data_IF_411487389950
#
_entry.id   IF_411487389950
#
_cell.length_a   1.000
_cell.length_b   1.000
_cell.length_c   1.000
_cell.angle_alpha   90.00
_cell.angle_beta   90.00
_cell.angle_gamma   90.00
#
_symmetry.space_group_name_H-M   'P 1'
#
loop_
_entity.id
_entity.type
_entity.pdbx_description
1 polymer ?
#
# COMPACT_ATOMS: atom_id res chain seq x y z
N UNK A 1 22.09 30.36 -8.41
CA UNK A 1 21.06 29.05 -7.66
C UNK A 1 19.48 29.67 -8.73
N UNK A 2 18.92 28.55 -9.13
CA UNK A 2 17.97 28.50 -9.97
C UNK A 2 16.65 27.79 -9.25
N UNK A 3 15.89 28.45 -9.26
CA UNK A 3 14.59 27.64 -8.40
C UNK A 3 14.00 26.74 -9.10
N UNK A 4 14.05 25.61 -8.71
CA UNK A 4 13.37 24.06 -8.92
C UNK A 4 11.89 24.08 -9.51
N UNK A 5 11.32 24.35 -10.75
CA UNK A 5 10.31 23.89 -10.92
C UNK A 5 9.39 23.10 -10.49
N UNK A 6 8.25 22.94 -9.64
CA UNK A 6 7.74 21.60 -9.06
C UNK A 6 6.51 21.62 -10.38
N UNK A 7 6.51 20.85 -10.99
CA UNK A 7 5.30 20.02 -11.61
C UNK A 7 4.65 19.07 -10.33
N UNK A 8 3.04 20.16 -10.57
CA UNK A 8 1.69 19.62 -10.27
C UNK A 8 1.46 18.37 -11.14
N UNK A 9 1.54 17.44 -10.69
CA UNK A 9 0.79 16.14 -11.12
C UNK A 9 -0.30 15.57 -10.33
N UNK A 10 -1.60 16.54 -10.75
CA UNK A 10 -3.15 16.34 -10.32
C UNK A 10 -3.14 14.78 -10.73
N UNK A 11 -3.24 13.75 -9.50
CA UNK A 11 -3.06 12.48 -9.23
C UNK A 11 -4.88 12.33 -8.87
N UNK A 12 -6.00 11.99 -10.14
CA UNK A 12 -7.26 11.46 -10.08
C UNK A 12 -7.19 10.18 -9.59
N UNK A 13 -7.19 10.09 -7.95
CA UNK A 13 -7.52 8.57 -7.54
C UNK A 13 -9.24 8.19 -7.99
N UNK A 14 -8.95 7.10 -8.11
CA UNK A 14 -10.44 6.03 -8.47
C UNK A 14 -10.84 5.43 -7.49
N UNK A 15 -11.23 5.33 -6.98
CA UNK A 15 -11.84 4.00 -5.50
C UNK A 15 -12.38 3.11 -6.71
N UNK A 16 -12.14 1.52 -6.48
CA UNK A 16 -13.27 0.61 -7.27
C UNK A 16 -13.35 0.05 -5.88
N UNK A 17 -14.76 -0.53 -6.24
CA UNK A 17 -15.75 -1.18 -4.91
C UNK A 17 -16.25 -2.59 -5.67
N UNK A 18 -16.21 -4.07 -5.26
CA UNK A 18 -16.28 -5.72 -5.69
C UNK A 18 -17.62 -5.80 -4.61
N UNK A 19 -18.71 -6.15 -4.90
CA UNK A 19 -19.80 -6.77 -4.24
C UNK A 19 -19.94 -8.12 -4.96
N UNK A 20 -19.14 -9.44 -4.22
CA UNK A 20 -19.87 -10.77 -4.83
C UNK A 20 -20.60 -11.03 -3.85
N UNK A 21 -22.06 -12.09 -4.48
CA UNK A 21 -22.82 -12.61 -3.89
C UNK A 21 -22.75 -13.70 -3.48
N UNK A 22 -23.13 -13.57 -2.34
CA UNK A 22 -23.08 -15.09 -1.54
C UNK A 22 -21.84 -15.44 -0.73
N UNK A 23 -22.71 -15.84 0.40
CA UNK A 23 -21.66 -16.21 1.91
C UNK A 23 -21.15 -15.07 2.56
N UNK A 24 -21.92 -14.67 4.05
CA UNK A 24 -21.68 -13.71 4.64
C UNK A 24 -20.44 -13.00 4.50
N UNK A 25 -20.71 -11.06 4.64
CA UNK A 25 -19.49 -10.19 4.56
C UNK A 25 -18.59 -10.30 3.39
N UNK A 26 -18.86 -10.19 2.39
CA UNK A 26 -18.20 -9.92 1.32
C UNK A 26 -17.63 -8.43 1.48
N UNK A 27 -16.20 -8.56 2.24
CA UNK A 27 -15.95 -6.86 2.47
C UNK A 27 -15.23 -6.86 1.22
N UNK A 28 -15.80 -5.82 0.27
CA UNK A 28 -15.30 -4.96 -0.80
C UNK A 28 -14.07 -4.81 -0.54
N UNK A 29 -12.80 -5.44 -1.39
CA UNK A 29 -11.55 -5.19 -1.60
C UNK A 29 -11.54 -3.92 -2.73
N UNK A 30 -10.64 -3.24 -1.85
CA UNK A 30 -10.45 -2.22 -2.17
C UNK A 30 -8.85 -2.09 -3.04
N UNK A 31 -8.56 -1.43 -4.14
CA UNK A 31 -7.01 -1.09 -4.50
C UNK A 31 -6.68 0.37 -4.57
N UNK A 32 -5.51 0.74 -4.37
CA UNK A 32 -4.68 1.80 -4.66
C UNK A 32 -4.11 1.73 -6.01
N UNK A 33 -4.38 2.47 -6.64
CA UNK A 33 -4.04 2.79 -8.19
C UNK A 33 -2.27 3.97 -7.94
N UNK A 34 -1.34 3.01 -8.50
CA UNK A 34 -0.49 4.32 -8.77
C UNK A 34 0.15 4.01 -10.36
N UNK A 35 -0.34 4.30 -10.96
CA UNK A 35 -0.10 4.75 -12.34
C UNK A 35 1.88 4.93 -12.89
N UNK A 36 1.58 4.76 -13.56
CA UNK A 36 3.49 5.06 -14.14
C UNK A 36 4.46 4.34 -13.36
N UNK A 37 3.73 3.48 -12.34
CA UNK A 37 5.00 2.86 -11.70
C UNK A 37 4.65 1.46 -12.06
N UNK A 38 5.86 0.43 -11.57
CA UNK A 38 5.93 -0.59 -11.89
C UNK A 38 7.27 -1.18 -10.84
N UNK A 39 6.60 -1.84 -9.99
CA UNK A 39 7.90 -3.16 -9.02
C UNK A 39 8.85 -3.71 -9.96
N UNK A 40 10.00 -3.70 -9.74
CA UNK A 40 10.90 -4.64 -10.86
C UNK A 40 11.55 -5.98 -9.44
N UNK A 41 11.82 -5.35 -8.49
CA UNK A 41 12.56 -6.64 -7.58
C UNK A 41 11.75 -6.07 -5.86
N UNK A 42 11.61 -7.67 -5.26
CA UNK A 42 11.80 -7.20 -3.89
C UNK A 42 10.81 -7.86 -3.64
N UNK A 43 9.85 -8.67 -4.85
CA UNK A 43 8.61 -9.28 -4.27
C UNK A 43 8.69 -10.64 -5.42
N UNK A 44 7.03 -11.66 -5.09
CA UNK A 44 7.37 -12.78 -5.56
C UNK A 44 6.25 -12.41 -6.82
N UNK A 45 6.36 -13.10 -7.79
CA UNK A 45 5.31 -13.15 -8.60
C UNK A 45 4.91 -14.58 -8.70
N UNK A 46 3.00 -14.25 -8.08
CA UNK A 46 2.75 -15.76 -8.08
C UNK A 46 2.20 -16.16 -9.39
N UNK A 47 1.18 -15.12 -10.05
CA UNK A 47 0.86 -14.98 -11.49
C UNK A 47 1.27 -14.12 -12.06
N UNK A 48 1.48 -15.08 -13.38
CA UNK A 48 1.75 -13.77 -14.35
C UNK A 48 0.66 -14.06 -16.01
N UNK A 49 -0.31 -13.10 -16.18
CA UNK A 49 -1.25 -13.32 -17.05
C UNK A 49 -1.53 -12.73 -17.78
N UNK A 50 -1.03 -13.06 -19.51
CA UNK A 50 -1.27 -12.06 -20.67
C UNK A 50 -2.57 -12.48 -21.50
N UNK A 51 -3.07 -11.65 -21.51
CA UNK A 51 -4.20 -12.29 -22.45
C UNK A 51 -4.90 -11.28 -23.53
N UNK A 52 -4.14 -11.32 -24.41
CA UNK A 52 -4.23 -9.67 -25.34
C UNK A 52 -5.54 -9.54 -25.32
N UNK A 53 -6.26 -8.21 -25.63
CA UNK A 53 -7.37 -7.63 -25.51
C UNK A 53 -8.48 -7.76 -24.52
N UNK A 54 -8.00 -8.59 -23.91
CA UNK A 54 -9.29 -9.00 -22.85
C UNK A 54 -8.71 -8.82 -21.26
N UNK A 55 -7.58 -8.19 -20.99
CA UNK A 55 -6.64 -8.07 -19.99
C UNK A 55 -7.48 -6.58 -19.66
N UNK A 56 -7.95 -5.96 -18.69
CA UNK A 56 -8.40 -5.20 -18.14
C UNK A 56 -7.66 -5.09 -16.35
N UNK A 57 -7.49 -3.55 -16.29
CA UNK A 57 -7.47 -3.35 -15.08
C UNK A 57 -7.97 -3.94 -14.37
N UNK A 58 -9.43 -3.89 -13.91
CA UNK A 58 -10.31 -4.84 -13.38
C UNK A 58 -10.05 -5.88 -13.43
N UNK A 59 -10.12 -6.23 -14.64
CA UNK A 59 -9.51 -8.26 -15.04
C UNK A 59 -8.63 -8.56 -13.61
N UNK A 60 -7.32 -7.62 -13.54
CA UNK A 60 -6.38 -8.13 -12.82
C UNK A 60 -6.56 -7.84 -11.49
N UNK A 61 -7.33 -6.70 -11.23
CA UNK A 61 -7.39 -6.65 -9.90
C UNK A 61 -8.62 -7.68 -9.48
N UNK A 62 -9.66 -8.26 -9.92
CA UNK A 62 -9.94 -9.41 -10.28
C UNK A 62 -9.27 -10.97 -9.64
N UNK A 63 -7.96 -11.01 -10.71
CA UNK A 63 -7.25 -12.77 -10.64
C UNK A 63 -6.38 -11.77 -9.05
N UNK A 64 -6.13 -10.70 -8.67
CA UNK A 64 -5.47 -10.34 -7.28
C UNK A 64 -6.41 -11.54 -6.19
N UNK A 65 -7.54 -10.57 -6.19
CA UNK A 65 -8.45 -11.21 -5.07
C UNK A 65 -8.55 -11.06 -3.60
N UNK A 66 -9.19 -11.71 -3.06
CA UNK A 66 -8.68 -12.24 -1.33
C UNK A 66 -6.87 -12.25 -1.14
N UNK A 67 -6.39 -13.57 -1.81
CA UNK A 67 -5.11 -13.88 -1.51
C UNK A 67 -3.97 -13.30 -1.53
N UNK A 68 -3.82 -12.15 -2.78
CA UNK A 68 -2.75 -11.57 -3.23
C UNK A 68 -2.91 -10.13 -2.39
N UNK A 69 -0.77 -9.47 -2.29
CA UNK A 69 -1.23 -8.32 -1.39
C UNK A 69 -1.06 -7.16 -3.02
N UNK A 70 -0.56 -7.18 -4.05
CA UNK A 70 -0.28 -6.39 -5.03
C UNK A 70 -0.62 -6.88 -6.29
N UNK A 71 -0.64 -6.25 -7.13
CA UNK A 71 -0.80 -6.55 -8.94
C UNK A 71 -0.27 -5.35 -9.62
N UNK A 72 0.12 -5.77 -10.58
CA UNK A 72 0.38 -4.44 -12.07
C UNK A 72 -0.42 -5.31 -12.96
N UNK A 73 -0.33 -4.10 -14.04
CA UNK A 73 -1.58 -4.12 -14.97
C UNK A 73 -0.34 -3.25 -15.87
N UNK A 74 -0.39 -4.12 -17.10
CA UNK A 74 0.17 -3.55 -18.11
C UNK A 74 -0.68 -2.92 -19.48
N UNK A 75 -1.31 -1.59 -19.87
CA UNK A 75 -1.66 -1.86 -20.94
C UNK A 75 -1.48 -1.83 -22.32
N UNK A 76 0.09 -2.07 -22.62
CA UNK A 76 -0.02 -2.24 -24.14
C UNK A 76 0.45 -3.91 -23.86
N UNK A 77 0.56 -4.24 -23.30
CA UNK A 77 1.34 -5.82 -23.04
C UNK A 77 -0.45 -6.67 -22.77
N UNK A 78 -1.16 -5.91 -21.65
CA UNK A 78 -2.47 -6.55 -21.92
C UNK A 78 -1.69 -7.65 -20.50
N UNK A 79 -1.23 -7.33 -20.18
CA UNK A 79 -0.52 -7.85 -19.09
C UNK A 79 -0.49 -7.49 -17.57
N UNK A 80 -1.12 -9.03 -16.89
CA UNK A 80 -1.23 -8.69 -15.11
C UNK A 80 -0.46 -9.61 -14.42
N UNK A 81 0.40 -9.03 -13.68
CA UNK A 81 1.20 -9.50 -12.33
C UNK A 81 0.77 -9.59 -11.05
N UNK A 82 0.79 -10.80 -10.55
CA UNK A 82 0.09 -10.79 -9.28
C UNK A 82 1.51 -10.95 -8.07
N UNK A 83 1.25 -10.52 -7.16
CA UNK A 83 2.12 -10.95 -6.03
C UNK A 83 1.68 -11.27 -4.92
N UNK A 84 2.03 -12.26 -4.22
CA UNK A 84 1.75 -12.68 -2.52
C UNK A 84 1.86 -11.83 -1.83
N UNK A 85 3.22 -10.96 -1.64
CA UNK A 85 3.44 -9.91 -0.46
C UNK A 85 2.65 -8.41 -0.91
N UNK A 86 2.42 -7.81 0.10
CA UNK A 86 1.50 -6.72 0.32
C UNK A 86 2.83 -5.83 0.23
N UNK A 87 2.56 -4.37 0.44
CA UNK A 87 3.47 -3.72 0.03
C UNK A 87 4.39 -3.24 1.21
N UNK A 88 3.97 -3.91 2.93
CA UNK A 88 4.60 -3.73 4.02
C UNK A 88 4.92 -4.76 4.23
N UNK A 89 5.27 -5.89 3.44
CA UNK A 89 5.55 -6.90 3.79
C UNK A 89 7.41 -7.40 2.93
N UNK A 90 7.51 -6.33 2.07
CA UNK A 90 8.87 -6.84 1.45
C UNK A 90 9.16 -5.25 1.12
N UNK A 91 10.55 -5.06 1.05
CA UNK A 91 11.42 -3.58 0.55
C UNK A 91 11.29 -3.91 -1.30
N UNK A 92 10.12 -3.52 -2.42
CA UNK A 92 9.78 -3.19 -3.33
C UNK A 92 10.25 -1.97 -3.74
N UNK A 93 11.25 -2.28 -5.04
CA UNK A 93 12.07 -1.07 -6.04
C UNK A 93 11.15 -0.47 -7.07
N UNK A 94 10.24 0.17 -6.64
CA UNK A 94 9.42 0.97 -7.60
C UNK A 94 10.03 1.67 -9.56
N UNK A 95 9.77 1.51 -9.82
CA UNK A 95 10.53 2.07 -11.09
C UNK A 95 9.28 2.76 -11.92
N UNK A 96 9.46 4.27 -12.45
CA UNK A 96 8.75 5.08 -13.59
C UNK A 96 8.52 4.20 -15.02
N UNK A 97 7.65 3.85 -15.14
CA UNK A 97 7.19 3.14 -16.33
C UNK A 97 5.47 3.40 -16.98
N UNK A 98 5.22 4.15 -17.91
CA UNK A 98 3.93 4.51 -17.61
C UNK A 98 3.13 3.63 -18.42
N UNK A 99 3.31 2.80 -19.10
CA UNK A 99 2.49 1.51 -19.19
C UNK A 99 1.80 1.05 -18.01
N UNK A 100 2.46 0.70 -17.36
CA UNK A 100 1.98 -0.04 -16.04
C UNK A 100 1.57 0.72 -14.90
N UNK A 101 0.03 0.37 -14.00
CA UNK A 101 -0.09 0.73 -13.30
C UNK A 101 -0.10 -0.20 -11.66
N UNK A 102 0.50 -0.13 -10.63
CA UNK A 102 0.63 -0.78 -9.78
C UNK A 102 -0.79 -0.46 -8.96
N UNK A 103 -1.28 -2.09 -8.51
CA UNK A 103 -2.35 -2.03 -7.79
C UNK A 103 -2.08 -2.04 -6.17
N UNK A 104 -2.10 -1.31 -5.36
CA UNK A 104 -1.73 -1.80 -3.91
C UNK A 104 -3.05 -2.20 -3.12
N UNK A 105 -3.19 -3.34 -2.09
CA UNK A 105 -4.00 -3.38 -1.71
C UNK A 105 -4.84 -2.42 -0.54
N UNK A 106 -5.61 -1.99 -0.60
CA UNK A 106 -6.17 -0.80 0.50
C UNK A 106 -6.64 -1.53 1.85
N UNK A 107 -5.53 -1.55 3.00
CA UNK A 107 -5.97 -2.30 4.05
C UNK A 107 -6.33 -1.24 5.04
N UNK A 108 -7.78 -1.48 6.07
CA UNK A 108 -7.45 -0.57 6.93
C UNK A 108 -6.40 -0.47 8.14
N UNK A 109 -5.92 -1.63 8.28
CA UNK A 109 -5.08 -1.96 9.46
C UNK A 109 -3.66 -2.71 9.06
N UNK A 110 -2.43 -2.23 8.89
CA UNK A 110 -1.42 -2.93 8.94
C UNK A 110 -1.32 -4.22 9.90
N UNK A 111 -1.57 -5.38 9.37
CA UNK A 111 -1.52 -6.21 10.35
C UNK A 111 -0.16 -7.40 9.82
N UNK A 112 0.88 -8.43 10.53
CA UNK A 112 1.60 -9.34 10.26
C UNK A 112 1.16 -10.35 11.08
N UNK A 113 0.90 -11.45 11.22
CA UNK A 113 0.48 -12.56 11.81
C UNK A 113 -0.82 -11.81 12.50
N UNK A 114 -0.90 -12.19 14.15
CA UNK A 114 -1.86 -11.80 14.63
C UNK A 114 -1.63 -10.59 15.01
N UNK A 115 -0.83 -9.63 15.29
CA UNK A 115 -0.13 -8.34 15.58
C UNK A 115 -0.57 -7.18 14.33
N UNK A 116 -1.61 -6.21 15.07
CA UNK A 116 -1.14 -4.67 14.29
C UNK A 116 -0.33 -3.51 14.85
N UNK A 117 0.58 -2.70 13.64
CA UNK A 117 1.54 -2.01 13.63
C UNK A 117 0.42 -1.10 14.10
N UNK A 118 0.73 -0.41 15.36
CA UNK A 118 -0.09 0.33 16.09
C UNK A 118 1.04 1.87 15.64
N UNK A 119 1.87 1.75 16.37
CA UNK A 119 2.70 2.74 16.25
C UNK A 119 4.24 2.45 16.69
N UNK A 120 5.15 3.14 15.60
CA UNK A 120 6.56 3.18 15.87
C UNK A 120 7.17 4.22 15.32
N UNK A 121 8.39 4.53 16.95
CA UNK A 121 9.11 5.54 16.98
C UNK A 121 10.58 5.58 16.36
N UNK A 122 10.89 6.35 15.78
CA UNK A 122 12.19 6.33 15.09
C UNK A 122 13.80 7.32 15.62
N UNK A 123 14.68 6.71 15.86
CA UNK A 123 15.89 8.04 16.45
C UNK A 123 16.28 9.15 15.14
N UNK A 124 16.52 10.20 15.40
CA UNK A 124 16.86 10.99 14.26
C UNK A 124 16.20 11.51 13.32
N UNK A 125 14.55 11.14 13.88
CA UNK A 125 13.84 12.50 13.48
C UNK A 125 13.66 13.66 13.20
N UNK A 126 13.93 14.35 14.17
CA UNK A 126 14.13 15.50 14.81
C UNK A 126 12.61 15.81 15.39
N UNK A 127 11.84 14.61 15.47
CA UNK A 127 10.42 14.74 16.09
C UNK A 127 10.53 14.19 17.24
N UNK A 128 9.42 14.44 18.47
CA UNK A 128 9.42 13.86 19.70
C UNK A 128 8.49 12.92 19.25
N UNK A 129 8.95 11.38 19.98
CA UNK A 129 8.22 10.84 20.17
C UNK A 129 6.94 10.04 21.11
N UNK A 130 6.90 11.46 22.07
CA UNK A 130 5.98 11.90 22.63
C UNK A 130 4.73 12.48 22.28
N UNK A 131 5.28 13.39 21.40
CA UNK A 131 4.74 14.28 20.45
C UNK A 131 3.86 13.81 19.13
N UNK A 132 4.77 12.83 18.58
CA UNK A 132 3.70 11.95 17.38
C UNK A 132 2.79 10.58 18.47
N UNK A 133 3.10 10.53 19.52
CA UNK A 133 2.12 9.76 20.16
C UNK A 133 0.87 10.38 20.80
N UNK A 134 0.78 11.19 21.17
CA UNK A 134 -0.42 12.30 21.35
C UNK A 134 -0.90 13.06 20.10
N UNK A 135 -0.45 13.03 18.88
CA UNK A 135 -1.41 13.52 17.99
C UNK A 135 -2.06 12.73 17.33
N UNK A 136 -3.43 12.58 18.13
CA UNK A 136 -4.70 12.50 17.54
C UNK A 136 -5.20 13.10 16.50
N UNK A 137 -6.51 12.07 15.82
CA UNK A 137 -6.21 12.39 14.29
C UNK A 137 -5.52 12.38 12.90
N UNK A 138 -3.94 11.84 13.36
CA UNK A 138 -2.77 12.13 12.53
C UNK A 138 -2.58 10.43 11.76
N UNK A 139 -3.36 10.37 11.16
CA UNK A 139 -3.26 8.79 10.84
C UNK A 139 -2.44 8.42 9.15
N UNK A 140 -1.35 7.30 9.38
CA UNK A 140 -0.63 7.10 8.01
C UNK A 140 -1.33 5.74 7.84
N UNK A 141 -1.84 4.71 8.42
CA UNK A 141 -2.61 3.67 7.84
C UNK A 141 -4.08 4.11 7.12
N UNK A 142 -4.69 5.00 7.86
CA UNK A 142 -5.34 5.51 7.02
C UNK A 142 -5.21 6.21 5.77
N UNK A 143 -5.57 5.39 4.74
CA UNK A 143 -5.13 6.28 3.37
C UNK A 143 -3.78 6.23 2.77
N UNK A 144 -2.85 5.20 3.07
CA UNK A 144 -1.77 5.26 3.09
C UNK A 144 -1.20 6.55 1.88
N UNK A 145 -0.60 7.31 2.30
CA UNK A 145 -0.55 8.78 1.51
C UNK A 145 0.82 8.14 0.52
N UNK A 146 0.37 9.00 -0.23
CA UNK A 146 1.51 8.51 -1.29
C UNK A 146 3.22 8.89 -1.13
N UNK A 147 3.03 9.97 -0.19
CA UNK A 147 4.28 10.91 0.06
C UNK A 147 4.51 9.50 1.37
N UNK A 148 4.11 8.89 2.37
CA UNK A 148 4.28 8.12 3.19
C UNK A 148 5.54 6.89 3.29
N UNK A 149 6.46 7.05 3.56
CA UNK A 149 7.47 6.09 2.85
C UNK A 149 6.83 4.62 3.70
N UNK A 150 7.28 3.50 2.36
CA UNK A 150 6.40 2.12 2.42
C UNK A 150 7.42 1.47 3.59
N UNK A 151 8.93 2.13 3.78
CA UNK A 151 9.52 1.57 4.95
C UNK A 151 9.23 1.19 6.56
N UNK A 152 8.35 2.53 6.26
CA UNK A 152 7.82 3.08 7.77
C UNK A 152 6.29 2.00 8.39
N UNK A 153 5.97 1.10 7.38
CA UNK A 153 5.10 0.40 6.95
C UNK A 153 5.74 -0.78 7.69
N UNK A 154 6.90 -0.87 7.12
CA UNK A 154 7.27 -2.31 7.33
C UNK A 154 7.38 -2.80 8.75
N UNK A 155 7.48 -4.14 9.35
CA UNK A 155 7.82 -4.68 10.71
C UNK A 155 9.57 -4.98 10.85
N UNK A 156 10.42 -4.83 9.20
CA UNK A 156 11.42 -5.82 9.59
C UNK A 156 12.91 -4.82 9.53
N UNK A 157 12.29 -3.53 8.52
CA UNK A 157 13.37 -2.89 7.54
C UNK A 157 12.81 -1.32 8.45
N UNK A 158 14.06 -1.21 9.95
CA UNK A 158 13.45 -0.48 10.56
C UNK A 158 14.32 1.28 9.99
N UNK A 159 15.41 0.95 9.76
CA UNK A 159 16.64 2.36 9.28
C UNK A 159 16.23 3.07 8.18
N UNK A 160 15.27 2.72 7.39
CA UNK A 160 15.02 3.18 6.46
C UNK A 160 13.83 4.37 6.70
N UNK A 161 13.48 4.73 7.43
CA UNK A 161 12.18 5.58 7.42
C UNK A 161 12.80 6.64 8.25
N UNK A 162 11.85 7.51 7.74
CA UNK A 162 12.31 9.47 8.16
C UNK A 162 11.73 9.75 9.40
N UNK A 163 10.58 8.98 9.93
CA UNK A 163 9.47 9.64 10.55
C UNK A 163 8.75 8.88 11.26
N UNK A 164 8.17 8.78 12.60
CA UNK A 164 7.36 8.21 12.79
C UNK A 164 6.12 7.71 11.97
N UNK A 165 5.41 6.22 13.11
CA UNK A 165 4.03 5.64 12.16
C UNK A 165 3.21 5.98 13.17
N UNK A 166 2.06 6.89 13.18
CA UNK A 166 1.21 6.08 14.27
C UNK A 166 -0.25 5.91 13.12
N UNK A 167 -0.90 4.68 13.56
CA UNK A 167 -1.69 3.97 13.09
C UNK A 167 -3.18 5.13 13.93
N UNK A 168 -4.34 5.03 12.95
CA UNK A 168 -5.39 5.21 13.35
C UNK A 168 -6.37 4.69 14.62
N UNK A 169 -5.81 3.33 14.69
CA UNK A 169 -6.07 2.74 15.87
C UNK A 169 -5.95 3.17 17.43
N UNK A 170 -4.99 3.85 17.60
CA UNK A 170 -4.37 4.95 18.55
C UNK A 170 -5.33 5.87 19.29
N UNK A 171 -6.42 6.38 18.59
CA UNK A 171 -7.49 7.16 18.90
C UNK A 171 -8.27 6.60 19.69
N UNK A 172 -8.92 5.42 19.08
CA UNK A 172 -9.93 4.22 19.45
C UNK A 172 -9.47 2.98 20.51
N UNK A 173 -8.05 3.25 20.86
CA UNK A 173 -7.18 2.24 21.73
C UNK A 173 -7.89 1.26 22.49
N UNK A 174 -8.59 0.29 22.74
CA UNK A 174 -9.15 -0.34 23.99
C UNK A 174 -9.07 -1.55 23.79
N UNK A 175 -9.21 -2.23 25.02
CA UNK A 175 -9.18 -3.68 24.86
C UNK A 175 -7.90 -4.54 24.96
N UNK A 176 -6.38 -4.13 25.05
CA UNK A 176 -5.46 -4.38 25.31
C UNK A 176 -5.08 -5.70 25.84
N UNK A 177 -4.58 -6.53 25.03
CA UNK A 177 -3.93 -7.38 26.51
C UNK A 177 -2.48 -7.37 26.37
N UNK A 178 -1.93 -6.70 27.25
CA UNK A 178 -0.56 -6.44 27.68
C UNK A 178 -0.07 -8.11 27.46
N UNK A 179 1.64 -8.24 27.06
CA UNK A 179 2.25 -9.34 27.07
C UNK A 179 3.54 -8.99 27.68
#
# INVERSE_FOLDING_TARGET
MEPRRWFSLCLLVKTIIFLCCGCNTVRPIRFWLLPGLRITSGTTITRDVSLPRQMTLLRCARLCGADCGMFHYSKANYTCEVFAERYFDSGVLYVPDDDWITGLKNLSVIVKDDWTLAFRAQSGTGSTVFHAWIATGVHHDNNIQAEFPHACLRFDDYSSCDRHFRSHILDAWTGIKEV
#
